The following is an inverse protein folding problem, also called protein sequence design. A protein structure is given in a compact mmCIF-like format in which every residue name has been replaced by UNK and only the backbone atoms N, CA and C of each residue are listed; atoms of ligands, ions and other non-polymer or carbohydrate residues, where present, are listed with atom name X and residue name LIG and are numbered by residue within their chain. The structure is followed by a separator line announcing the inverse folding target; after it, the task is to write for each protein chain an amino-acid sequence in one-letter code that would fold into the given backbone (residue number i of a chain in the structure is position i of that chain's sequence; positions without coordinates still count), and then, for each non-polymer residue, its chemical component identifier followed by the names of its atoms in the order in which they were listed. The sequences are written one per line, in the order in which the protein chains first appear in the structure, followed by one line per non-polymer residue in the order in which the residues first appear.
data_IF_810824089057
#
_entry.id   IF_810824089057
#
_cell.length_a   1.000
_cell.length_b   1.000
_cell.length_c   1.000
_cell.angle_alpha   90.00
_cell.angle_beta   90.00
_cell.angle_gamma   90.00
#
_symmetry.space_group_name_H-M   'P 1'
#
loop_
_entity.id
_entity.type
_entity.pdbx_description
1 polymer ?
#
# COMPACT_ATOMS: atom_id res chain seq x y z
N UNK A 1 -2.98 -21.11 8.71
CA UNK A 1 -4.14 -20.71 8.69
C UNK A 1 -4.26 -19.55 9.11
N UNK A 2 -3.30 -18.55 10.00
CA UNK A 2 -3.01 -16.95 10.75
C UNK A 2 -3.16 -16.18 9.68
N UNK A 3 -2.24 -16.05 8.58
CA UNK A 3 -2.08 -15.00 7.51
C UNK A 3 -3.58 -14.35 6.92
N UNK A 4 -4.02 -15.57 6.43
CA UNK A 4 -4.94 -15.50 5.28
C UNK A 4 -6.60 -14.21 5.95
N UNK A 5 -6.40 -15.38 7.58
CA UNK A 5 -7.65 -14.23 8.63
C UNK A 5 -6.67 -12.64 8.67
N UNK A 6 -5.96 -12.31 8.88
CA UNK A 6 -5.06 -11.46 8.92
C UNK A 6 -5.38 -10.27 7.40
N UNK A 7 -5.29 -10.88 6.54
CA UNK A 7 -5.37 -10.33 5.21
C UNK A 7 -7.28 -10.30 5.09
N UNK A 8 -7.94 -10.64 5.69
CA UNK A 8 -8.90 -10.49 5.54
C UNK A 8 -9.49 -9.37 6.70
N UNK A 9 -8.98 -9.33 7.77
CA UNK A 9 -9.68 -8.61 8.18
C UNK A 9 -8.56 -7.00 8.29
N UNK A 10 -7.66 -6.79 7.88
CA UNK A 10 -6.44 -6.00 6.92
C UNK A 10 -7.51 -5.05 6.03
N UNK A 11 -8.70 -5.80 4.70
CA UNK A 11 -9.00 -5.75 4.41
C UNK A 11 -9.80 -4.79 4.73
N UNK A 12 -11.10 -4.96 5.80
CA UNK A 12 -11.88 -4.95 6.71
C UNK A 12 -11.80 -3.13 7.02
N UNK A 13 -10.58 -3.60 6.96
CA UNK A 13 -10.02 -2.01 8.36
C UNK A 13 -9.81 -1.03 7.11
N UNK A 14 -8.85 -1.37 6.05
CA UNK A 14 -8.36 -0.33 4.63
C UNK A 14 -10.03 0.47 4.32
N UNK A 15 -10.97 -1.05 4.04
CA UNK A 15 -12.09 -0.44 3.17
C UNK A 15 -12.75 0.80 3.98
N UNK A 16 -12.88 0.47 5.66
CA UNK A 16 -13.47 1.71 6.59
C UNK A 16 -12.87 2.96 6.97
N UNK A 17 -11.93 3.16 6.15
CA UNK A 17 -10.55 4.30 6.59
C UNK A 17 -11.55 5.12 5.78
N UNK A 18 -11.42 6.25 5.95
CA UNK A 18 -11.47 7.90 5.19
C UNK A 18 -10.02 7.88 4.44
N UNK A 19 -10.45 8.50 3.05
CA UNK A 19 -9.66 8.68 2.24
C UNK A 19 -8.79 9.75 2.68
N UNK A 20 -8.65 10.55 3.95
CA UNK A 20 -7.97 11.73 3.92
C UNK A 20 -6.99 10.92 5.22
N UNK A 21 -7.85 9.48 6.15
CA UNK A 21 -6.95 9.52 6.49
C UNK A 21 -5.58 8.19 6.11
N UNK A 22 -6.24 7.45 5.23
CA UNK A 22 -5.63 6.24 4.30
C UNK A 22 -4.63 7.51 3.45
N UNK A 23 -4.85 8.51 2.68
CA UNK A 23 -3.81 9.45 2.70
C UNK A 23 -2.89 10.12 3.58
N UNK A 24 -3.29 10.02 5.10
CA UNK A 24 -1.99 10.43 6.01
C UNK A 24 -0.95 9.19 6.23
N UNK A 25 -1.94 8.34 6.83
CA UNK A 25 -0.93 6.70 6.96
C UNK A 25 -0.02 6.84 5.55
N UNK A 26 -0.44 6.57 4.92
CA UNK A 26 0.60 6.22 3.74
C UNK A 26 1.67 7.39 3.29
N UNK A 27 1.64 8.59 3.50
CA UNK A 27 1.79 9.81 3.73
C UNK A 27 3.68 9.64 5.05
N UNK A 28 2.82 9.07 5.58
CA UNK A 28 3.70 9.73 7.15
C UNK A 28 4.40 8.07 6.84
N UNK A 29 4.58 7.00 6.39
CA UNK A 29 5.26 5.64 6.16
C UNK A 29 6.22 5.61 4.67
N UNK A 30 5.64 6.18 3.86
CA UNK A 30 6.05 5.90 2.35
C UNK A 30 6.32 7.36 1.67
N UNK A 31 6.28 8.76 2.55
CA UNK A 31 6.29 9.76 1.84
C UNK A 31 6.28 10.09 1.16
N UNK A 32 5.33 11.67 0.37
CA UNK A 32 4.27 11.89 -0.25
C UNK A 32 4.62 11.06 -1.91
N UNK A 33 6.02 11.59 -2.25
CA UNK A 33 6.63 10.97 -3.76
C UNK A 33 6.48 9.83 -4.23
N UNK A 34 6.81 8.89 -3.24
CA UNK A 34 6.06 7.72 -3.31
C UNK A 34 4.67 7.60 -3.38
N UNK A 35 3.91 8.27 -2.53
CA UNK A 35 2.41 8.15 -2.97
C UNK A 35 1.82 8.52 -3.83
N UNK A 36 2.17 9.93 -4.28
CA UNK A 36 1.90 10.32 -5.94
C UNK A 36 2.71 9.26 -6.97
N UNK A 37 3.43 8.59 -6.72
CA UNK A 37 3.86 8.03 -8.00
C UNK A 37 2.91 6.62 -8.07
N UNK A 38 2.92 5.93 -6.83
CA UNK A 38 1.53 4.64 -6.33
C UNK A 38 0.75 5.01 -6.84
N UNK A 39 0.04 6.28 -7.14
CA UNK A 39 -1.36 6.67 -7.02
C UNK A 39 -1.39 7.03 -8.53
N UNK A 40 0.16 7.02 -9.91
CA UNK A 40 -0.47 7.35 -10.66
C UNK A 40 -0.36 9.20 -10.87
N UNK A 41 -0.19 9.32 -10.42
CA UNK A 41 -0.48 11.32 -10.24
C UNK A 41 1.01 12.12 -10.46
N UNK A 42 0.79 12.92 -11.25
CA UNK A 42 2.27 13.67 -11.22
C UNK A 42 2.26 14.92 -10.56
N UNK A 43 1.03 15.37 -9.66
CA UNK A 43 0.98 16.47 -8.90
C UNK A 43 2.10 15.85 -7.49
N UNK A 44 2.67 16.13 -6.69
CA UNK A 44 3.34 15.36 -6.04
C UNK A 44 3.14 16.15 -4.34
N UNK A 45 2.43 17.14 -4.83
CA UNK A 45 1.53 18.26 -3.48
C UNK A 45 0.34 17.06 -3.13
N UNK A 46 -0.28 16.77 -4.35
CA UNK A 46 -1.81 15.96 -4.21
C UNK A 46 -1.68 15.57 -3.09
N UNK A 47 -1.29 14.45 -2.65
CA UNK A 47 -1.67 13.25 -1.47
C UNK A 47 -1.63 14.27 -0.18
N UNK A 48 -0.80 15.44 -0.46
CA UNK A 48 -0.56 16.30 1.17
C UNK A 48 -2.61 16.76 0.56
N UNK A 49 -3.00 17.03 -0.38
CA UNK A 49 -4.38 17.86 -0.03
C UNK A 49 -5.37 16.87 -0.08
N UNK A 50 -5.55 15.37 -0.57
CA UNK A 50 -6.16 14.30 -0.07
C UNK A 50 -5.87 14.07 1.18
N UNK A 51 -4.98 14.53 2.05
CA UNK A 51 -5.06 14.29 3.59
C UNK A 51 -5.77 15.24 4.80
N UNK A 52 -6.44 16.12 3.98
CA UNK A 52 -7.09 17.13 4.45
C UNK A 52 -8.64 16.73 4.50
N UNK A 53 -9.04 16.94 5.66
CA UNK A 53 -10.71 16.56 5.89
C UNK A 53 -11.82 17.52 4.89
N UNK A 54 -12.42 16.55 4.51
CA UNK A 54 -13.35 17.72 3.53
C UNK A 54 -12.49 18.41 2.29
N UNK A 55 -11.28 18.00 2.52
CA UNK A 55 -10.88 18.35 0.91
C UNK A 55 -11.04 17.65 0.07
N UNK A 56 -9.98 17.56 -1.10
CA UNK A 56 -10.14 17.22 -2.29
C UNK A 56 -9.99 15.83 -2.38
N UNK A 57 -10.99 14.75 -3.15
CA UNK A 57 -11.17 13.36 -3.29
C UNK A 57 -10.12 13.04 -3.85
N UNK A 58 -9.25 11.69 -3.72
CA UNK A 58 -8.50 10.94 -4.80
C UNK A 58 -9.74 10.15 -5.41
N UNK A 59 -9.82 10.50 -7.72
CA UNK A 59 -10.11 9.49 -8.21
C UNK A 59 -10.38 7.92 -7.62
N UNK A 60 -11.70 7.26 -7.89
CA UNK A 60 -11.23 6.16 -8.24
C UNK A 60 -10.50 5.15 -8.19
N UNK A 61 -9.16 5.10 -9.36
CA UNK A 61 -8.21 4.35 -9.51
C UNK A 61 -7.32 5.04 -8.63
N UNK A 62 -6.93 6.52 -8.05
CA UNK A 62 -6.34 6.79 -7.10
C UNK A 62 -6.44 5.92 -5.76
N UNK A 63 -7.86 6.33 -5.43
CA UNK A 63 -8.31 5.42 -4.22
C UNK A 63 -7.98 4.13 -3.72
N UNK A 64 -8.19 3.52 -5.43
CA UNK A 64 -7.97 1.97 -5.16
C UNK A 64 -6.48 1.80 -4.81
N UNK A 65 -5.32 2.08 -5.23
CA UNK A 65 -4.14 2.23 -5.25
C UNK A 65 -4.11 2.06 -4.05
N UNK A 66 -3.98 3.32 -3.02
CA UNK A 66 -3.53 3.52 -1.88
C UNK A 66 -4.88 2.25 -0.95
N UNK A 67 -6.55 2.17 -1.20
CA UNK A 67 -6.44 1.19 -0.22
C UNK A 67 -5.70 -0.05 -0.36
N UNK A 68 -5.36 -0.83 -2.01
CA UNK A 68 -4.28 -1.58 -2.03
C UNK A 68 -2.91 -1.59 -1.36
N UNK A 69 -2.32 -0.35 -1.35
CA UNK A 69 -1.02 -0.65 -1.09
C UNK A 69 -1.33 -0.22 0.58
N UNK A 70 -2.10 0.49 1.45
CA UNK A 70 -2.69 0.36 2.64
C UNK A 70 -2.70 -0.83 3.15
N UNK A 71 -3.67 -2.12 2.29
CA UNK A 71 -3.71 -3.32 3.09
C UNK A 71 -2.35 -3.98 3.24
N UNK A 72 -1.62 -3.67 1.91
CA UNK A 72 -0.45 -4.26 2.02
C UNK A 72 0.32 -4.14 2.21
N UNK A 73 0.61 -2.71 3.43
CA UNK A 73 1.76 -2.30 4.37
C UNK A 73 1.07 -2.32 5.31
N UNK A 74 0.09 -2.87 6.02
CA UNK A 74 -0.51 -3.05 7.38
C UNK A 74 0.16 -4.76 7.67
N UNK A 75 -0.12 -5.36 6.39
CA UNK A 75 0.07 -6.87 6.75
C UNK A 75 1.27 -7.59 6.88
N UNK A 76 2.32 -6.33 5.98
CA UNK A 76 3.88 -6.33 6.21
C UNK A 76 4.30 -6.03 7.39
N UNK A 77 3.44 -4.87 8.00
CA UNK A 77 4.25 -3.68 9.11
C UNK A 77 3.72 -4.48 10.35
N UNK A 78 2.87 -5.37 10.08
CA UNK A 78 2.38 -6.48 11.77
C UNK A 78 3.11 -7.32 11.92
N UNK A 79 3.67 -7.88 10.70
CA UNK A 79 4.32 -9.25 10.80
C UNK A 79 5.78 -8.83 11.07
N UNK A 80 6.28 -8.23 10.44
CA UNK A 80 7.76 -7.94 10.69
C UNK A 80 8.49 -6.06 10.70
N UNK A 81 7.52 -5.24 11.28
CA UNK A 81 7.28 -4.14 11.59
C UNK A 81 7.96 -3.20 10.04
N UNK A 82 7.88 -1.81 10.84
CA UNK A 82 7.38 -1.10 9.87
C UNK A 82 8.80 -0.80 8.99
N UNK A 83 9.82 -0.76 9.41
CA UNK A 83 11.66 -0.69 8.92
C UNK A 83 11.38 -1.86 7.81
N UNK A 84 11.50 -2.72 8.16
CA UNK A 84 10.82 -3.66 6.93
C UNK A 84 9.80 -3.88 6.10
N UNK A 85 8.88 -3.25 6.60
CA UNK A 85 7.74 -2.82 5.40
C UNK A 85 7.86 -1.80 4.45
N UNK A 86 8.73 -1.03 4.99
CA UNK A 86 8.79 0.13 4.21
C UNK A 86 10.19 -0.04 2.89
N UNK A 87 11.13 -1.20 3.68
CA UNK A 87 12.46 -1.62 2.79
C UNK A 87 11.43 -2.53 1.43
N UNK A 88 10.48 -3.67 2.06
CA UNK A 88 10.06 -4.25 1.19
C UNK A 88 9.05 -3.64 0.32
N UNK A 89 8.56 -2.26 0.33
CA UNK A 89 7.36 -1.60 -0.60
C UNK A 89 8.43 -1.22 -0.83
N UNK A 90 9.57 -0.37 -0.85
CA UNK A 90 10.48 0.34 -1.96
C UNK A 90 11.69 -0.37 -2.60
N UNK A 91 11.91 -1.30 -1.95
CA UNK A 91 12.71 -2.51 -2.82
C UNK A 91 11.98 -3.37 -4.05
N UNK A 92 13.41 -3.67 -4.63
CA UNK A 92 12.91 -4.76 -5.67
C UNK A 92 12.26 -6.14 -5.20
N UNK A 93 11.17 -6.63 -5.80
CA UNK A 93 10.64 -7.50 -5.36
C UNK A 93 10.75 -8.67 -5.99
N UNK A 94 11.35 -10.20 -6.33
CA UNK A 94 11.59 -10.82 -7.30
C UNK A 94 10.14 -11.44 -7.80
N UNK A 95 9.44 -11.33 -6.73
CA UNK A 95 7.68 -12.20 -6.82
C UNK A 95 6.91 -11.11 -7.59
N UNK A 96 7.58 -10.09 -8.08
CA UNK A 96 6.80 -8.44 -8.90
C UNK A 96 7.79 -8.53 -10.11
N UNK A 97 8.45 -9.52 -10.32
CA UNK A 97 9.38 -9.22 -12.16
C UNK A 97 10.56 -8.17 -11.23
N UNK A 98 11.26 -8.39 -9.87
CA UNK A 98 12.28 -7.09 -10.06
C UNK A 98 11.50 -5.59 -9.43
N UNK A 99 10.05 -5.73 -9.54
CA UNK A 99 9.63 -4.36 -9.79
C UNK A 99 9.12 -3.68 -8.78
N UNK A 100 8.76 -3.03 -7.84
CA UNK A 100 8.97 -2.33 -6.51
C UNK A 100 7.44 -2.38 -5.96
N UNK A 101 6.89 -3.07 -4.96
CA UNK A 101 5.43 -2.86 -4.95
C UNK A 101 4.44 -1.93 -5.13
N UNK A 102 5.71 -0.53 -4.70
CA UNK A 102 4.42 0.78 -5.34
C UNK A 102 4.44 0.56 -6.94
N UNK A 103 5.52 0.30 -7.53
CA UNK A 103 5.03 0.44 -9.10
C UNK A 103 3.68 -0.24 -9.99
N UNK A 104 4.02 -1.86 -9.05
CA UNK A 104 3.41 -2.72 -9.19
C UNK A 104 1.88 -2.55 -9.18
N UNK A 105 1.26 -1.60 -8.05
CA UNK A 105 0.51 -1.49 -7.52
C UNK A 105 -0.37 -0.30 -8.75
N UNK A 106 0.65 0.71 -9.25
CA UNK A 106 0.60 1.81 -10.01
C UNK A 106 -0.01 1.27 -11.38
N UNK A 107 1.00 0.06 -11.58
CA UNK A 107 0.10 -0.54 -12.72
C UNK A 107 -1.18 -1.53 -12.68
N UNK A 108 -1.55 -1.72 -11.98
CA UNK A 108 -2.64 -2.29 -11.53
C UNK A 108 -2.43 -3.88 -11.24
N UNK A 109 -1.38 -4.63 -10.66
CA UNK A 109 -0.87 -5.99 -10.45
C UNK A 109 -1.54 -6.27 -8.99
N UNK A 110 -2.50 -5.55 -9.28
CA UNK A 110 -2.75 -5.50 -6.98
C UNK A 110 -2.78 -7.01 -6.48
N UNK A 111 -3.33 -8.34 -7.32
CA UNK A 111 -3.29 -9.51 -6.89
C UNK A 111 -1.94 -10.17 -6.74
N UNK A 112 -1.26 -9.96 -7.65
CA UNK A 112 0.25 -9.94 -7.55
C UNK A 112 1.19 -9.79 -6.11
N UNK A 113 0.66 -8.34 -5.86
CA UNK A 113 1.46 -7.57 -4.63
C UNK A 113 0.99 -7.76 -3.38
N UNK A 114 -0.64 -8.32 -3.24
CA UNK A 114 -1.29 -8.75 -1.80
C UNK A 114 -0.65 -10.39 -1.73
N UNK A 115 -1.00 -11.38 -2.82
CA UNK A 115 0.09 -12.61 -2.88
C UNK A 115 2.00 -12.42 -2.66
N UNK A 116 2.55 -11.52 -2.89
CA UNK A 116 3.58 -11.36 -2.43
C UNK A 116 4.36 -11.04 -1.20
N UNK A 117 3.10 -9.77 -0.55
CA UNK A 117 2.94 -9.53 0.82
C UNK A 117 2.44 -11.10 1.35
N UNK A 118 1.40 -11.80 1.37
CA UNK A 118 1.31 -12.95 2.25
C UNK A 118 2.35 -14.25 2.02
N UNK A 119 2.91 -13.82 0.49
CA UNK A 119 4.27 -15.24 0.66
C UNK A 119 5.04 -14.43 1.78
N UNK A 120 5.50 -13.28 2.03
CA UNK A 120 6.60 -12.60 2.44
C UNK A 120 6.43 -13.22 3.82
N UNK A 121 5.13 -12.70 4.68
CA UNK A 121 4.90 -12.86 6.10
C UNK A 121 4.82 -14.39 6.25
N UNK A 122 4.57 -15.40 5.59
CA UNK A 122 4.63 -16.40 5.64
C UNK A 122 5.67 -17.23 5.69
N UNK A 123 6.81 -16.60 5.69
CA UNK A 123 8.09 -16.90 5.39
C UNK A 123 8.29 -18.23 4.41
N UNK A 124 7.21 -18.21 3.48
CA UNK A 124 7.55 -18.87 1.93
C UNK A 124 8.28 -18.01 0.74
N UNK A 125 9.20 -17.38 1.02
CA UNK A 125 9.88 -16.03 0.47
C UNK A 125 10.82 -17.43 -0.61
N UNK A 126 11.02 -18.06 -0.12
CA UNK A 126 12.38 -19.40 -0.53
C UNK A 126 11.96 -19.30 -2.31
#
# INVERSE_FOLDING_TARGET
MTAVNDTILNHVQTVRLPAPELARQLIAHLGATVVAALAGVRDRGLPHKWAIDGGVSPREAALTRLQVAHRTWVTVATAEGEDIARAWFLGANPRLEETPPYLAIREGEFNKVIAAAVAFVDGTDA
#
